data_IF_339695982529
#
_entry.id   IF_339695982529
#
_cell.length_a   1.000
_cell.length_b   1.000
_cell.length_c   1.000
_cell.angle_alpha   90.00
_cell.angle_beta   90.00
_cell.angle_gamma   90.00
#
_symmetry.space_group_name_H-M   'P 1'
#
loop_
_entity.id
_entity.type
_entity.pdbx_description
1 polymer ?
#
# COMPACT_ATOMS: atom_id res chain seq x y z
N UNK A 1 -25.81 -7.93 34.46
CA UNK A 1 -26.38 -6.91 33.98
C UNK A 1 -26.01 -7.03 32.06
N UNK A 2 -27.75 -7.29 31.74
CA UNK A 2 -27.29 -7.70 29.97
C UNK A 2 -26.97 -6.26 29.34
N UNK A 3 -25.51 -6.28 28.82
CA UNK A 3 -24.78 -4.99 28.41
C UNK A 3 -26.00 -5.29 26.76
N UNK A 4 -26.87 -4.33 26.85
CA UNK A 4 -27.00 -4.40 25.31
C UNK A 4 -26.03 -3.34 24.17
N UNK A 5 -25.68 -4.05 23.19
CA UNK A 5 -25.10 -4.28 21.64
C UNK A 5 -25.60 -3.83 20.59
N UNK A 6 -24.94 -2.56 20.18
CA UNK A 6 -25.72 -1.37 19.19
C UNK A 6 -25.15 -2.30 17.94
N UNK A 7 -26.00 -2.20 16.63
CA UNK A 7 -25.10 -2.64 15.71
C UNK A 7 -23.87 -1.44 15.25
N UNK A 8 -22.89 -2.07 15.24
CA UNK A 8 -21.97 -0.33 14.91
C UNK A 8 -22.27 0.16 13.44
N UNK A 9 -21.90 1.01 12.71
CA UNK A 9 -22.39 1.37 11.62
C UNK A 9 -21.25 2.58 10.91
N UNK A 10 -19.90 2.14 10.17
CA UNK A 10 -18.75 3.01 9.38
C UNK A 10 -19.37 4.31 9.72
N UNK A 11 -20.31 3.88 8.87
CA UNK A 11 -20.66 6.11 8.38
C UNK A 11 -20.48 6.61 9.22
N UNK A 12 -21.13 6.69 10.62
CA UNK A 12 -21.00 7.32 11.25
C UNK A 12 -19.98 7.85 11.78
N UNK A 13 -18.46 7.94 11.67
CA UNK A 13 -17.03 7.97 12.25
C UNK A 13 -16.43 8.16 10.92
N UNK A 14 -17.08 8.22 9.66
CA UNK A 14 -16.62 8.79 8.34
C UNK A 14 -16.82 10.03 8.18
N UNK A 15 -16.61 11.06 9.34
CA UNK A 15 -16.87 12.25 9.06
C UNK A 15 -15.75 13.26 8.92
N UNK A 16 -14.49 13.05 9.04
CA UNK A 16 -13.02 13.54 8.85
C UNK A 16 -12.46 12.80 7.37
N UNK A 17 -11.93 13.63 6.57
CA UNK A 17 -10.85 13.24 5.53
C UNK A 17 -9.61 11.86 5.65
N UNK A 18 -9.69 12.73 7.53
CA UNK A 18 -8.42 11.40 7.43
C UNK A 18 -9.00 9.96 8.14
N UNK A 19 -10.20 10.13 8.72
CA UNK A 19 -10.89 8.73 9.06
C UNK A 19 -11.07 8.41 7.95
N UNK A 20 -11.63 8.76 6.16
CA UNK A 20 -11.89 8.09 4.91
C UNK A 20 -10.28 7.65 4.80
N UNK A 21 -9.51 8.31 4.67
CA UNK A 21 -8.68 7.89 4.04
C UNK A 21 -7.94 6.60 4.82
N UNK A 22 -7.62 6.37 6.19
CA UNK A 22 -7.42 5.74 7.27
C UNK A 22 -8.01 4.23 6.54
N UNK A 23 -9.58 4.57 6.68
CA UNK A 23 -10.93 3.66 6.24
C UNK A 23 -10.49 2.59 4.89
N UNK A 24 -9.83 3.46 4.03
CA UNK A 24 -9.43 3.45 2.28
C UNK A 24 -8.16 2.86 2.67
N UNK A 25 -6.86 3.10 3.22
CA UNK A 25 -6.00 2.40 3.41
C UNK A 25 -6.20 1.09 3.41
N UNK A 26 -7.28 0.62 5.34
CA UNK A 26 -7.24 -0.65 5.62
C UNK A 26 -8.17 -1.36 4.57
N UNK A 27 -9.03 -0.33 3.86
CA UNK A 27 -9.47 -1.69 2.55
C UNK A 27 -8.42 -1.82 1.55
N UNK A 28 -7.90 -1.00 1.04
CA UNK A 28 -6.88 -1.60 -0.12
C UNK A 28 -5.99 -2.81 0.77
N UNK A 29 -5.42 -2.91 2.10
CA UNK A 29 -4.70 -3.85 2.44
C UNK A 29 -5.37 -5.25 2.48
N UNK A 30 -6.34 -5.19 2.08
CA UNK A 30 -7.23 -6.71 2.05
C UNK A 30 -7.16 -7.57 0.54
N UNK A 31 -6.49 -6.50 -0.49
CA UNK A 31 -6.87 -7.08 -1.42
C UNK A 31 -7.80 -7.73 -2.41
N UNK A 32 -9.04 -7.68 -1.82
CA UNK A 32 -10.56 -8.05 -2.34
C UNK A 32 -10.83 -7.08 -2.79
N UNK A 33 -11.33 -6.93 -4.10
CA UNK A 33 -12.05 -6.17 -4.94
C UNK A 33 -13.10 -6.42 -4.34
N UNK A 34 -14.36 -6.73 -4.17
CA UNK A 34 -15.43 -6.28 -2.99
C UNK A 34 -15.52 -5.96 -2.28
N UNK A 35 -14.44 -5.98 -1.05
CA UNK A 35 -14.45 -5.17 -0.49
C UNK A 35 -14.55 -3.76 -0.28
N UNK A 36 -13.53 -3.87 -1.13
CA UNK A 36 -12.55 -2.27 -1.67
C UNK A 36 -13.76 -1.53 -2.42
N UNK A 37 -14.83 -2.14 -3.34
CA UNK A 37 -15.38 -1.93 -4.00
C UNK A 37 -17.12 -1.21 -2.53
N UNK A 38 -17.68 -2.53 -1.62
CA UNK A 38 -18.28 -2.11 -0.78
C UNK A 38 -17.95 -1.07 0.03
N UNK A 39 -16.58 -0.86 0.56
CA UNK A 39 -16.01 0.47 1.57
C UNK A 39 -15.91 1.54 0.82
N UNK A 40 -16.14 1.91 -0.57
CA UNK A 40 -16.10 2.67 -1.22
C UNK A 40 -17.60 3.40 -1.22
N UNK A 41 -18.22 2.22 -1.25
CA UNK A 41 -19.91 2.38 -1.40
C UNK A 41 -20.26 3.04 0.49
N UNK A 42 -19.66 2.81 0.95
CA UNK A 42 -19.86 3.10 2.49
C UNK A 42 -19.06 4.30 2.62
N UNK A 43 -18.04 4.95 2.11
CA UNK A 43 -17.66 6.30 1.83
C UNK A 43 -18.55 7.42 1.42
N UNK A 44 -18.62 6.74 0.33
CA UNK A 44 -19.80 7.25 -0.72
C UNK A 44 -21.15 7.83 0.26
N UNK A 45 -22.12 6.99 0.90
CA UNK A 45 -22.98 7.08 1.62
C UNK A 45 -22.30 8.09 2.79
N UNK A 46 -21.52 8.42 3.54
CA UNK A 46 -21.03 9.21 4.67
C UNK A 46 -20.85 10.42 3.86
N UNK A 47 -20.44 10.46 2.51
CA UNK A 47 -20.29 12.14 1.68
C UNK A 47 -21.36 12.26 1.47
N UNK A 48 -22.46 11.67 0.89
CA UNK A 48 -23.88 11.79 0.89
C UNK A 48 -23.96 11.45 -0.90
N UNK A 49 -25.00 10.59 -1.27
CA UNK A 49 -25.31 9.64 -2.70
C UNK A 49 -25.49 10.57 -3.70
N UNK A 50 -26.55 11.64 -2.83
CA UNK A 50 -27.02 12.59 -4.10
C UNK A 50 -25.70 13.70 -4.87
N UNK A 51 -24.76 13.83 -3.87
CA UNK A 51 -23.41 14.40 -4.61
C UNK A 51 -22.67 14.11 -5.16
N UNK A 52 -22.50 12.75 -4.85
CA UNK A 52 -21.55 11.65 -5.54
C UNK A 52 -22.28 11.22 -6.60
N UNK A 53 -23.22 11.40 -6.99
CA UNK A 53 -24.68 10.68 -8.37
C UNK A 53 -23.75 11.98 -9.64
N UNK A 54 -24.35 13.19 -9.03
CA UNK A 54 -23.67 14.01 -10.04
C UNK A 54 -22.62 14.41 -10.69
N UNK A 55 -21.60 14.11 -9.86
CA UNK A 55 -20.20 14.33 -10.11
C UNK A 55 -19.75 13.47 -10.83
N UNK A 56 -19.81 11.44 -10.85
CA UNK A 56 -19.85 10.56 -11.39
C UNK A 56 -20.57 10.55 -12.89
N UNK A 57 -22.15 11.18 -12.89
CA UNK A 57 -22.52 10.74 -13.85
C UNK A 57 -23.45 9.42 -13.73
N UNK A 58 -23.13 8.82 -12.16
CA UNK A 58 -24.13 8.01 -12.14
C UNK A 58 -25.22 7.86 -11.60
N UNK A 59 -26.30 6.76 -11.68
CA UNK A 59 -27.29 7.06 -10.62
C UNK A 59 -27.44 6.82 -9.12
N UNK A 60 -27.79 7.09 -8.32
CA UNK A 60 -28.11 6.73 -7.13
C UNK A 60 -28.33 5.06 -7.28
N UNK A 61 -29.00 4.76 -7.99
CA UNK A 61 -29.24 3.22 -8.01
C UNK A 61 -28.52 2.20 -8.58
N UNK A 62 -27.62 2.75 -9.62
CA UNK A 62 -26.15 2.12 -10.42
C UNK A 62 -25.19 2.57 -8.99
N UNK A 63 -25.26 3.20 -8.15
CA UNK A 63 -24.09 3.23 -6.94
C UNK A 63 -24.40 2.48 -5.77
N UNK A 64 -25.67 2.40 -5.43
CA UNK A 64 -26.17 1.19 -4.29
C UNK A 64 -25.84 -0.12 -5.04
N UNK A 65 -26.23 -0.44 -5.68
CA UNK A 65 -26.29 -1.53 -6.27
C UNK A 65 -24.82 -2.19 -6.75
N UNK A 66 -23.99 -0.80 -7.88
CA UNK A 66 -22.27 -1.64 -8.20
C UNK A 66 -21.50 -1.74 -6.92
N UNK A 67 -21.39 -0.56 -5.49
CA UNK A 67 -21.10 -0.44 -4.43
C UNK A 67 -21.56 -1.47 -3.16
N UNK A 68 -22.47 -1.78 -3.51
CA UNK A 68 -22.65 -2.78 -2.61
C UNK A 68 -21.84 -4.19 -1.76
N UNK A 69 -22.13 -4.87 -0.73
CA UNK A 69 -21.41 -5.90 -0.36
C UNK A 69 -21.13 -6.94 -1.92
N UNK A 70 -22.15 -7.03 -2.25
CA UNK A 70 -22.44 -7.95 -3.63
C UNK A 70 -21.97 -7.38 -4.99
N UNK A 71 -21.86 -6.13 -5.25
CA UNK A 71 -21.70 -5.22 -6.16
C UNK A 71 -20.37 -5.59 -6.90
N UNK A 72 -20.47 -5.36 -8.41
CA UNK A 72 -19.07 -5.70 -9.41
C UNK A 72 -18.86 -4.20 -10.05
N UNK A 73 -18.34 -3.44 -8.99
CA UNK A 73 -18.50 -1.99 -10.29
C UNK A 73 -17.70 -1.73 -11.10
N UNK A 74 -17.20 -1.93 -12.13
CA UNK A 74 -16.35 -1.18 -13.25
C UNK A 74 -15.10 -0.22 -13.06
N UNK A 75 -14.28 -1.19 -13.18
CA UNK A 75 -12.45 -0.09 -13.27
C UNK A 75 -13.13 1.61 -13.11
N UNK A 76 -13.82 1.64 -14.50
CA UNK A 76 -14.51 3.26 -14.78
C UNK A 76 -15.07 3.99 -14.25
N UNK A 77 -16.27 2.99 -13.35
CA UNK A 77 -16.60 3.76 -12.09
C UNK A 77 -16.15 3.71 -10.72
N UNK A 78 -15.34 2.69 -10.38
CA UNK A 78 -14.52 3.14 -9.25
C UNK A 78 -13.46 4.23 -9.61
N UNK A 79 -12.78 4.38 -10.58
CA UNK A 79 -12.54 5.56 -10.32
C UNK A 79 -13.15 6.71 -10.43
N UNK A 80 -14.22 6.59 -11.07
CA UNK A 80 -15.03 8.24 -11.11
C UNK A 80 -15.58 8.79 -9.92
N UNK A 81 -15.45 7.57 -8.93
CA UNK A 81 -16.34 7.74 -7.61
C UNK A 81 -14.93 8.00 -6.69
N UNK A 82 -13.78 7.43 -6.93
CA UNK A 82 -13.03 7.63 -6.06
C UNK A 82 -12.03 9.13 -6.49
N UNK A 83 -12.45 9.65 -7.43
CA UNK A 83 -12.14 11.25 -7.98
C UNK A 83 -13.41 11.95 -6.77
N UNK A 84 -14.53 11.36 -6.92
CA UNK A 84 -15.63 12.50 -6.67
C UNK A 84 -15.48 12.44 -4.56
N UNK A 85 -14.79 11.43 -4.26
CA UNK A 85 -14.24 10.97 -2.85
C UNK A 85 -13.07 11.78 -2.83
N UNK A 86 -12.58 12.66 -3.85
CA UNK A 86 -11.01 13.14 -3.46
C UNK A 86 -9.76 12.02 -3.41
N UNK A 87 -10.38 10.88 -3.50
CA UNK A 87 -8.95 9.59 -3.60
C UNK A 87 -8.21 9.74 -4.79
N UNK A 88 -7.06 9.03 -4.80
CA UNK A 88 -6.36 8.85 -6.01
C UNK A 88 -5.30 7.39 -5.58
N UNK A 89 -5.60 7.05 -6.69
CA UNK A 89 -4.54 5.44 -6.80
C UNK A 89 -3.43 6.16 -7.15
N UNK A 90 -2.15 5.90 -6.97
CA UNK A 90 -0.76 5.63 -7.52
C UNK A 90 -0.29 4.04 -7.73
N UNK A 91 0.28 3.88 -8.55
CA UNK A 91 1.04 2.87 -8.92
C UNK A 91 2.27 2.93 -7.93
N UNK A 92 2.62 2.03 -7.57
CA UNK A 92 4.19 1.92 -7.04
C UNK A 92 4.69 0.21 -6.91
N UNK A 93 5.70 0.31 -7.77
CA UNK A 93 6.24 -1.23 -8.28
C UNK A 93 6.48 -1.59 -6.63
N UNK A 94 6.11 -2.27 -6.23
CA UNK A 94 6.39 -3.45 -5.07
C UNK A 94 8.04 -3.81 -5.92
N UNK A 95 8.71 -2.77 -4.90
CA UNK A 95 10.35 -3.46 -4.93
C UNK A 95 9.82 -4.76 -3.78
N UNK A 96 9.69 -6.40 -4.68
CA UNK A 96 10.08 -6.92 -3.74
C UNK A 96 10.97 -6.55 -2.55
N UNK A 97 10.58 -6.93 -1.12
CA UNK A 97 11.28 -6.34 -0.41
C UNK A 97 12.78 -7.47 -0.28
N UNK A 98 12.98 -8.65 -1.56
CA UNK A 98 13.83 -9.45 -1.52
C UNK A 98 15.22 -8.57 -2.56
N UNK A 99 14.84 -8.20 -3.29
CA UNK A 99 15.88 -7.45 -4.33
C UNK A 99 15.82 -5.65 -3.64
N UNK A 100 18.01 -5.92 -3.22
CA UNK A 100 18.43 -5.11 -2.55
C UNK A 100 18.31 -3.94 -3.65
N UNK A 101 18.04 -2.58 -3.11
CA UNK A 101 18.15 -1.52 -3.87
C UNK A 101 19.03 -0.94 -4.68
N UNK A 102 19.96 -2.19 -5.21
CA UNK A 102 21.14 -1.93 -6.18
C UNK A 102 21.23 -2.88 -6.74
N UNK A 103 22.09 -3.07 -8.28
CA UNK A 103 21.73 -3.57 -9.07
C UNK A 103 23.03 -4.76 -8.34
N UNK A 104 22.81 -5.85 -7.82
CA UNK A 104 23.98 -7.07 -7.80
C UNK A 104 24.81 -7.45 -8.98
N UNK A 105 25.66 -6.77 -9.21
CA UNK A 105 26.82 -7.03 -10.03
C UNK A 105 27.19 -8.63 -9.78
N UNK A 106 27.29 -9.11 -10.86
CA UNK A 106 28.38 -10.18 -10.62
C UNK A 106 29.71 -10.01 -10.35
N UNK A 107 30.38 -10.37 -9.25
CA UNK A 107 31.86 -10.13 -9.25
C UNK A 107 32.91 -10.24 -9.90
N UNK A 108 33.43 -8.65 -10.35
CA UNK A 108 34.26 -9.22 -11.22
C UNK A 108 35.45 -9.68 -11.05
N UNK A 109 36.13 -9.97 -11.63
CA UNK A 109 37.72 -11.25 -11.26
C UNK A 109 38.81 -10.58 -10.35
N UNK A 110 38.96 -9.61 -9.88
CA UNK A 110 39.51 -8.68 -8.54
C UNK A 110 38.71 -9.22 -7.59
N UNK A 111 37.53 -8.97 -7.94
CA UNK A 111 36.63 -9.18 -6.36
C UNK A 111 35.96 -10.80 -6.35
N UNK A 112 36.17 -11.56 -7.13
CA UNK A 112 36.31 -13.40 -7.10
C UNK A 112 37.28 -13.57 -6.64
N UNK A 113 38.71 -13.17 -6.78
CA UNK A 113 39.94 -13.25 -6.35
C UNK A 113 39.91 -12.95 -4.65
N UNK A 114 39.66 -12.10 -4.98
CA UNK A 114 39.60 -11.65 -3.22
C UNK A 114 38.90 -12.27 -2.19
N UNK A 115 37.52 -12.63 -2.79
CA UNK A 115 36.31 -13.42 -1.95
C UNK A 115 37.29 -15.07 -1.76
N UNK A 116 38.16 -15.37 -2.58
CA UNK A 116 38.97 -17.16 -3.12
C UNK A 116 40.09 -16.58 -1.81
N UNK A 117 40.91 -15.32 -1.84
CA UNK A 117 42.11 -15.30 -1.06
C UNK A 117 41.64 -15.06 0.76
N UNK A 118 40.32 -14.48 0.84
CA UNK A 118 39.15 -14.12 2.26
C UNK A 118 39.29 -16.15 2.81
N UNK A 119 38.18 -16.86 1.67
CA UNK A 119 37.75 -18.38 2.07
C UNK A 119 38.81 -18.72 2.06
N UNK A 120 40.10 -18.46 1.88
CA UNK A 120 41.19 -20.12 1.82
C UNK A 120 41.55 -19.38 3.08
N UNK A 121 41.35 -18.63 3.64
CA UNK A 121 42.03 -17.60 5.37
C UNK A 121 43.38 -16.99 4.98
N UNK A 122 43.62 -16.45 3.78
CA UNK A 122 45.14 -15.87 3.87
C UNK A 122 45.12 -14.64 3.59
N UNK A 123 43.61 -13.77 3.54
CA UNK A 123 43.52 -12.29 4.06
C UNK A 123 44.68 -12.16 4.68
N UNK A 124 44.95 -10.56 4.69
CA UNK A 124 45.80 -10.02 5.81
C UNK A 124 44.72 -9.73 6.90
N UNK A 125 45.60 -10.18 7.97
CA UNK A 125 45.07 -10.27 9.87
C UNK A 125 45.40 -9.18 10.18
N UNK A 126 44.99 -8.17 11.00
CA UNK A 126 45.27 -6.76 11.42
C UNK A 126 45.15 -7.10 13.31
N UNK A 127 46.04 -6.52 13.92
CA UNK A 127 45.59 -6.55 15.27
C UNK A 127 44.90 -5.96 16.21
N UNK A 128 44.96 -4.67 15.51
CA UNK A 128 43.74 -3.43 16.10
C UNK A 128 43.71 -3.19 15.02
N UNK A 129 42.34 -2.38 15.14
CA UNK A 129 41.37 -1.39 13.99
C UNK A 129 42.67 0.05 13.40
N UNK A 130 43.74 0.40 14.25
CA UNK A 130 44.53 1.35 14.18
C UNK A 130 45.58 0.83 12.72
N UNK A 131 45.87 -0.18 12.79
CA UNK A 131 46.59 -0.85 11.78
C UNK A 131 45.67 -0.82 10.29
N UNK A 132 44.34 -1.64 10.60
CA UNK A 132 43.81 -1.71 9.14
C UNK A 132 43.58 -0.15 8.86
N UNK A 133 43.31 0.89 9.17
CA UNK A 133 43.07 1.94 8.97
C UNK A 133 44.09 2.53 8.44
N UNK A 134 45.73 2.54 8.92
CA UNK A 134 46.90 3.18 8.12
C UNK A 134 46.99 1.99 6.73
N UNK A 135 46.67 1.00 6.67
CA UNK A 135 46.72 0.18 5.35
C UNK A 135 45.92 0.58 4.62
N UNK A 136 44.61 1.02 4.43
CA UNK A 136 43.43 1.41 3.78
C UNK A 136 43.52 2.88 3.30
N UNK A 137 44.82 3.43 4.04
CA UNK A 137 44.96 5.09 3.83
C UNK A 137 43.54 5.88 4.51
N UNK A 138 43.19 5.64 5.25
CA UNK A 138 41.67 6.26 5.65
C UNK A 138 41.66 6.32 7.53
#
# INVERSE_FOLDING_TARGET
MTKKLTTFDPVERLNSNHAIADFMAAAFETDDPAYIAHALGVVARARGMTEIAKQTGLSREQLYRSFSAEGNPTLRSTLAVMRALGIRISARTCVDEKHLPFDVRVPNATTQKAMSELGSGCGKHFDDADALFRDLDI
#
